data_IF_605162756274
#
_entry.id   IF_605162756274
#
_cell.length_a   1.000
_cell.length_b   1.000
_cell.length_c   1.000
_cell.angle_alpha   90.00
_cell.angle_beta   90.00
_cell.angle_gamma   90.00
#
_symmetry.space_group_name_H-M   'P 1'
#
loop_
_entity.id
_entity.type
_entity.pdbx_description
1 polymer ?
#
# COMPACT_ATOMS: atom_id res chain seq x y z
N UNK A 1 -10.41 12.15 -24.94
CA UNK A 1 -9.86 10.76 -24.39
C UNK A 1 -10.21 10.65 -22.46
N UNK A 2 -9.64 11.81 -22.08
CA UNK A 2 -9.82 13.12 -21.02
C UNK A 2 -10.83 12.69 -19.63
N UNK A 3 -12.15 13.11 -20.31
CA UNK A 3 -13.06 12.69 -19.61
C UNK A 3 -13.98 11.58 -19.11
N UNK A 4 -13.91 10.05 -20.25
CA UNK A 4 -14.28 9.24 -19.69
C UNK A 4 -12.94 8.38 -18.20
N UNK A 5 -11.54 8.92 -18.71
CA UNK A 5 -10.09 8.57 -17.70
C UNK A 5 -10.70 9.19 -15.88
N UNK A 6 -10.90 10.72 -16.51
CA UNK A 6 -11.55 11.37 -15.40
C UNK A 6 -12.38 10.74 -14.51
N UNK A 7 -13.61 10.40 -15.15
CA UNK A 7 -15.05 9.74 -14.77
C UNK A 7 -14.41 8.80 -13.96
N UNK A 8 -13.55 7.69 -14.58
CA UNK A 8 -12.91 6.32 -13.85
C UNK A 8 -12.22 6.79 -12.66
N UNK A 9 -11.33 7.62 -12.68
CA UNK A 9 -10.74 7.88 -11.55
C UNK A 9 -11.64 8.58 -10.57
N UNK A 10 -12.54 9.30 -10.92
CA UNK A 10 -13.21 10.17 -10.13
C UNK A 10 -14.12 8.78 -9.17
N UNK A 11 -14.86 7.64 -9.94
CA UNK A 11 -15.68 6.70 -9.79
C UNK A 11 -14.75 5.80 -8.81
N UNK A 12 -13.59 5.45 -9.06
CA UNK A 12 -12.92 4.46 -8.68
C UNK A 12 -12.44 4.98 -6.78
N UNK A 13 -12.35 6.60 -6.98
CA UNK A 13 -11.74 7.63 -5.66
C UNK A 13 -13.21 7.51 -5.11
N UNK A 14 -14.49 7.46 -5.30
CA UNK A 14 -15.51 7.88 -4.41
C UNK A 14 -15.75 6.60 -4.34
N UNK A 15 -15.45 5.47 -4.91
CA UNK A 15 -16.22 3.71 -4.31
C UNK A 15 -15.26 3.93 -3.33
N UNK A 16 -13.79 4.11 -3.71
CA UNK A 16 -12.96 3.39 -1.96
C UNK A 16 -12.84 4.58 -0.89
N UNK A 17 -13.83 5.43 -1.07
CA UNK A 17 -14.29 6.79 0.32
C UNK A 17 -15.07 5.91 0.81
N UNK A 18 -16.34 5.59 0.24
CA UNK A 18 -17.33 4.79 0.04
C UNK A 18 -17.29 3.44 1.14
N UNK A 19 -16.02 2.41 0.65
CA UNK A 19 -16.18 1.64 1.13
C UNK A 19 -15.25 1.77 2.52
N UNK A 20 -14.57 2.56 2.22
CA UNK A 20 -13.61 2.68 3.79
C UNK A 20 -14.79 3.47 5.04
N UNK A 21 -15.60 3.94 4.30
CA UNK A 21 -16.40 4.71 5.48
C UNK A 21 -17.61 3.47 5.95
N UNK A 22 -18.18 2.81 5.15
CA UNK A 22 -18.61 1.86 5.44
C UNK A 22 -18.04 0.96 6.66
N UNK A 23 -16.35 0.92 6.18
CA UNK A 23 -15.71 -0.43 6.86
C UNK A 23 -15.60 0.04 8.20
N UNK A 24 -15.32 1.08 8.33
CA UNK A 24 -14.83 1.88 9.26
C UNK A 24 -16.50 2.14 10.24
N UNK A 25 -16.86 2.98 9.99
CA UNK A 25 -18.13 3.45 10.36
C UNK A 25 -19.26 2.35 10.81
N UNK A 26 -19.92 1.77 9.91
CA UNK A 26 -20.91 0.70 10.66
C UNK A 26 -20.22 -0.06 11.63
N UNK A 27 -19.54 -0.75 11.10
CA UNK A 27 -18.81 -1.43 12.70
C UNK A 27 -18.70 -0.63 14.34
N UNK A 28 -18.43 0.70 13.69
CA UNK A 28 -18.39 1.77 14.96
C UNK A 28 -19.58 1.98 15.60
N UNK A 29 -20.71 2.05 14.36
CA UNK A 29 -22.26 2.20 15.00
C UNK A 29 -22.23 3.50 14.92
N UNK A 30 -21.22 4.27 14.27
CA UNK A 30 -21.51 5.55 14.58
C UNK A 30 -20.47 7.14 13.67
N UNK A 31 -20.74 7.65 13.15
CA UNK A 31 -19.94 8.70 12.33
C UNK A 31 -19.09 9.38 13.16
N UNK A 32 -19.11 9.49 14.63
CA UNK A 32 -18.47 9.96 15.98
C UNK A 32 -17.34 9.69 16.15
N UNK A 33 -16.65 8.86 14.83
CA UNK A 33 -15.23 8.34 15.17
C UNK A 33 -13.61 9.27 14.80
N UNK A 34 -13.63 9.98 15.36
CA UNK A 34 -12.45 10.92 14.87
C UNK A 34 -11.08 10.50 14.32
N UNK A 35 -10.74 8.96 14.67
CA UNK A 35 -9.23 8.04 14.10
C UNK A 35 -10.23 7.75 12.80
N UNK A 36 -11.18 6.74 12.74
CA UNK A 36 -11.28 6.89 11.74
C UNK A 36 -11.99 7.94 10.37
N UNK A 37 -11.86 9.04 10.51
CA UNK A 37 -11.95 10.32 9.75
C UNK A 37 -10.51 10.90 9.59
N UNK A 38 -9.95 10.63 10.66
CA UNK A 38 -8.18 10.83 10.84
C UNK A 38 -7.48 10.00 9.51
N UNK A 39 -7.75 8.79 9.78
CA UNK A 39 -7.53 7.97 8.53
C UNK A 39 -7.83 8.15 7.70
N UNK A 40 -8.80 8.43 7.18
CA UNK A 40 -9.62 8.45 5.76
C UNK A 40 -9.11 9.51 5.28
N UNK A 41 -8.67 11.11 5.89
CA UNK A 41 -8.34 12.20 5.76
C UNK A 41 -6.56 12.01 5.04
N UNK A 42 -5.90 11.20 5.88
CA UNK A 42 -4.69 10.82 5.71
C UNK A 42 -4.10 10.15 4.34
N UNK A 43 -5.18 8.93 4.56
CA UNK A 43 -4.82 8.25 2.86
C UNK A 43 -5.36 9.13 1.65
N UNK A 44 -6.71 9.70 1.91
CA UNK A 44 -7.55 9.83 0.58
C UNK A 44 -7.29 11.56 0.11
N UNK A 45 -6.68 12.26 0.66
CA UNK A 45 -6.19 13.58 0.79
C UNK A 45 -4.87 13.92 -0.43
N UNK A 46 -3.64 12.95 0.24
CA UNK A 46 -2.14 12.47 -0.69
C UNK A 46 -2.82 11.69 -1.92
N UNK A 47 -3.55 11.12 -1.66
CA UNK A 47 -4.35 10.67 -3.06
C UNK A 47 -4.90 11.20 -4.20
N UNK A 48 -5.40 12.06 -3.46
CA UNK A 48 -6.27 12.98 -4.40
C UNK A 48 -5.78 13.80 -5.31
N UNK A 49 -4.86 14.69 -4.58
CA UNK A 49 -3.63 15.56 -4.70
C UNK A 49 -2.92 14.34 -6.09
N UNK A 50 -2.23 13.38 -6.17
CA UNK A 50 -1.66 12.45 -6.65
C UNK A 50 -2.46 12.57 -7.88
N UNK A 51 -3.21 12.30 -7.78
CA UNK A 51 -4.25 11.50 -9.04
C UNK A 51 -4.70 13.05 -9.64
N UNK A 52 -4.57 14.22 -8.92
CA UNK A 52 -4.84 15.20 -9.98
C UNK A 52 -4.08 15.46 -10.45
N UNK A 53 -2.09 15.50 -9.74
CA UNK A 53 -1.30 16.06 -10.34
C UNK A 53 -0.90 14.84 -11.65
N UNK A 54 -1.78 13.48 -11.60
CA UNK A 54 -0.67 12.26 -12.63
C UNK A 54 -1.66 12.77 -13.89
N UNK A 55 -3.40 13.09 -13.60
CA UNK A 55 -4.20 13.22 -14.93
C UNK A 55 -3.67 14.49 -15.47
N UNK A 56 -2.72 15.54 -15.33
CA UNK A 56 -2.54 16.90 -15.77
C UNK A 56 -1.10 16.60 -16.17
N UNK A 57 -0.32 15.73 -15.78
CA UNK A 57 1.27 15.72 -15.98
C UNK A 57 1.86 14.30 -16.64
N UNK A 58 0.40 13.61 -16.40
CA UNK A 58 0.86 11.70 -16.82
C UNK A 58 -0.39 10.96 -17.00
N UNK A 59 -1.19 11.35 -18.22
CA UNK A 59 -2.35 10.73 -17.97
C UNK A 59 -2.00 8.98 -18.46
N UNK A 60 -1.57 9.09 -19.20
CA UNK A 60 -0.96 7.72 -19.44
C UNK A 60 -0.68 6.50 -18.52
N UNK A 61 -0.09 6.91 -17.36
CA UNK A 61 0.41 6.36 -16.61
C UNK A 61 -0.75 6.12 -15.53
N UNK A 62 -1.82 6.99 -15.35
CA UNK A 62 -2.83 7.20 -14.44
C UNK A 62 -3.65 5.88 -14.98
N UNK A 63 -3.55 6.09 -16.59
CA UNK A 63 -5.12 4.85 -17.00
C UNK A 63 -4.34 3.73 -16.83
N UNK A 64 -3.31 3.44 -16.88
CA UNK A 64 -2.39 2.06 -16.80
C UNK A 64 -2.94 1.40 -15.19
N UNK A 65 -2.49 2.71 -14.24
CA UNK A 65 -2.82 2.35 -12.40
C UNK A 65 -3.95 2.16 -12.15
N UNK A 66 -4.92 2.61 -13.53
CA UNK A 66 -6.28 2.29 -13.09
C UNK A 66 -7.02 1.03 -13.39
N UNK A 67 -6.10 0.26 -14.44
CA UNK A 67 -6.52 -0.77 -15.47
C UNK A 67 -5.90 -1.90 -15.22
N UNK A 68 -5.21 -1.82 -13.95
CA UNK A 68 -4.28 -2.57 -13.58
C UNK A 68 -5.05 -4.15 -12.92
N UNK A 69 -5.20 -5.40 -13.67
CA UNK A 69 -5.83 -6.70 -13.52
C UNK A 69 -4.32 -7.70 -13.35
N UNK A 70 -4.55 -8.35 -11.80
CA UNK A 70 -3.42 -9.43 -12.40
C UNK A 70 -4.02 -10.72 -12.55
N UNK A 71 -3.71 -10.78 -13.74
CA UNK A 71 -3.42 -12.27 -14.62
C UNK A 71 -3.20 -13.62 -14.06
N UNK A 72 -1.86 -13.19 -13.25
CA UNK A 72 -1.36 -14.38 -12.46
C UNK A 72 -2.29 -15.11 -11.22
N UNK A 73 -2.16 -15.95 -11.22
CA UNK A 73 -3.10 -17.13 -9.64
C UNK A 73 -2.47 -17.21 -8.35
N UNK A 74 -1.27 -16.68 -8.57
CA UNK A 74 -0.41 -16.88 -7.31
C UNK A 74 -0.73 -14.94 -6.73
N UNK A 75 -0.73 -14.64 -7.54
CA UNK A 75 -0.92 -12.94 -7.27
C UNK A 75 -2.28 -12.36 -6.73
N UNK A 76 -3.32 -13.25 -7.74
CA UNK A 76 -4.74 -13.00 -7.09
C UNK A 76 -4.77 -13.67 -5.57
N UNK A 77 -4.02 -14.88 -5.49
CA UNK A 77 -4.14 -15.09 -4.33
C UNK A 77 -3.47 -14.22 -3.11
N UNK A 78 -2.59 -13.54 -3.36
CA UNK A 78 -2.16 -12.44 -2.73
C UNK A 78 -3.33 -11.15 -2.61
N UNK A 79 -3.99 -10.83 -3.51
CA UNK A 79 -4.90 -9.62 -3.47
C UNK A 79 -6.21 -10.20 -2.75
N UNK A 80 -6.25 -11.29 -2.58
CA UNK A 80 -7.44 -11.71 -2.21
C UNK A 80 -7.16 -12.09 -0.61
N UNK A 81 -6.11 -12.31 -0.47
CA UNK A 81 -5.84 -12.89 1.12
C UNK A 81 -5.49 -11.09 1.64
N UNK A 82 -5.03 -10.28 0.86
CA UNK A 82 -4.87 -8.66 1.37
C UNK A 82 -6.24 -8.24 1.71
N UNK A 83 -7.16 -8.19 0.43
CA UNK A 83 -8.72 -7.93 0.52
C UNK A 83 -9.09 -9.03 2.09
N UNK A 84 -9.30 -9.65 2.31
CA UNK A 84 -9.75 -10.23 4.14
C UNK A 84 -8.97 -9.82 5.09
N UNK A 85 -7.74 -9.68 4.97
CA UNK A 85 -7.17 -9.01 5.70
C UNK A 85 -7.19 -7.17 6.16
N UNK A 86 -7.41 -7.06 5.01
CA UNK A 86 -7.81 -5.19 5.22
C UNK A 86 -9.16 -5.18 6.09
N UNK A 87 -9.97 -5.65 4.84
CA UNK A 87 -11.56 -6.01 5.45
C UNK A 87 -11.83 -6.56 7.09
N UNK A 88 -10.90 -7.43 7.89
CA UNK A 88 -10.97 -7.76 9.28
C UNK A 88 -10.60 -6.74 9.86
N UNK A 89 -9.05 -6.34 9.23
CA UNK A 89 -8.54 -4.96 9.76
C UNK A 89 -9.35 -3.69 10.57
N UNK A 90 -10.01 -3.29 9.43
CA UNK A 90 -11.58 -2.04 9.30
C UNK A 90 -12.43 -2.43 10.41
N UNK A 91 -13.09 -3.97 10.19
CA UNK A 91 -14.25 -4.19 11.21
C UNK A 91 -14.01 -4.07 12.78
N UNK A 92 -12.71 -4.53 12.98
CA UNK A 92 -12.35 -5.08 13.89
C UNK A 92 -11.85 -3.88 14.38
N UNK A 93 -11.19 -2.70 13.63
CA UNK A 93 -11.41 -1.32 14.50
C UNK A 93 -12.44 -0.88 14.70
N UNK A 94 -13.51 -0.34 13.72
CA UNK A 94 -14.55 0.09 14.26
C UNK A 94 -15.19 -0.80 15.84
N UNK A 95 -15.26 -1.76 15.50
CA UNK A 95 -15.60 -3.04 16.71
C UNK A 95 -14.72 -2.56 17.78
N UNK A 96 -14.00 -2.16 17.97
CA UNK A 96 -12.95 -1.83 18.83
C UNK A 96 -12.98 -0.30 19.30
N UNK A 97 -13.29 0.64 18.45
CA UNK A 97 -13.87 1.76 19.14
C UNK A 97 -15.49 1.80 19.73
N UNK A 98 -16.49 0.83 19.04
CA UNK A 98 -17.65 1.09 19.63
C UNK A 98 -17.95 -0.03 21.16
N UNK A 99 -16.90 -1.26 21.00
CA UNK A 99 -17.37 -1.77 22.58
C UNK A 99 -15.74 -1.34 23.32
N UNK A 100 -15.06 -0.34 23.21
CA UNK A 100 -13.81 -0.06 23.88
C UNK A 100 -13.49 -0.76 24.74
N UNK A 101 -12.85 -2.04 23.66
CA UNK A 101 -12.08 -3.13 24.42
C UNK A 101 -10.51 -3.22 24.76
N UNK A 102 -10.13 -1.99 24.01
CA UNK A 102 -8.34 -1.33 24.34
C UNK A 102 -8.63 -0.03 23.59
N UNK A 103 -7.70 0.87 24.28
CA UNK A 103 -7.49 2.29 23.81
C UNK A 103 -6.25 2.39 23.81
N UNK A 104 -5.23 2.83 22.91
CA UNK A 104 -4.16 3.08 22.73
C UNK A 104 -3.61 4.37 23.66
N UNK A 105 -2.60 5.06 24.01
CA UNK A 105 -2.75 6.86 24.42
C UNK A 105 -2.37 7.14 23.15
N UNK A 106 -3.18 8.86 22.76
CA UNK A 106 -3.25 9.29 21.92
C UNK A 106 -1.88 10.11 21.05
N UNK A 107 -0.57 9.71 22.06
CA UNK A 107 0.60 10.05 21.38
C UNK A 107 0.76 8.41 20.54
N UNK A 108 0.41 7.62 20.48
CA UNK A 108 0.42 5.82 19.80
C UNK A 108 0.17 6.56 18.87
N UNK A 109 -1.24 7.35 18.54
CA UNK A 109 -2.11 7.89 16.64
C UNK A 109 -1.28 8.90 16.51
N UNK A 110 -0.45 9.99 16.71
CA UNK A 110 0.16 11.20 16.42
C UNK A 110 1.12 9.98 16.11
N UNK A 111 2.22 9.82 16.78
CA UNK A 111 3.10 8.72 16.22
C UNK A 111 3.12 7.76 14.80
N UNK A 112 2.34 6.99 15.16
CA UNK A 112 1.36 6.77 13.66
C UNK A 112 0.96 7.22 12.91
N UNK A 113 0.53 8.12 12.57
CA UNK A 113 0.19 9.45 11.79
C UNK A 113 1.46 10.27 10.92
N UNK A 114 2.43 9.97 11.89
CA UNK A 114 3.48 10.65 11.52
C UNK A 114 4.34 9.35 10.54
N UNK A 115 4.51 8.37 11.07
CA UNK A 115 5.08 7.34 10.19
C UNK A 115 3.84 6.78 9.16
N UNK A 116 3.03 7.23 9.03
CA UNK A 116 2.08 6.53 8.00
C UNK A 116 2.46 7.49 6.66
N UNK A 117 2.44 9.30 7.09
CA UNK A 117 2.86 10.38 6.31
C UNK A 117 4.24 10.16 5.37
N UNK A 118 5.82 9.44 6.40
CA UNK A 118 6.49 9.15 6.26
C UNK A 118 6.21 8.26 5.30
N UNK A 119 6.05 7.35 5.18
CA UNK A 119 5.88 5.88 4.66
C UNK A 119 5.15 6.20 3.09
N UNK A 120 3.96 7.48 2.81
CA UNK A 120 3.76 7.80 2.26
C UNK A 120 4.17 8.75 1.24
N UNK A 121 5.21 8.84 1.80
CA UNK A 121 6.23 9.99 0.85
C UNK A 121 7.19 9.03 0.52
N UNK A 122 7.73 8.29 1.24
CA UNK A 122 8.46 7.15 0.64
C UNK A 122 7.83 6.25 -0.73
N UNK A 123 6.75 5.71 -0.12
CA UNK A 123 6.19 5.04 -1.36
C UNK A 123 6.36 6.00 -2.67
N UNK A 124 5.92 7.47 -3.03
CA UNK A 124 5.50 8.67 -3.91
C UNK A 124 7.31 8.66 -4.44
N UNK A 125 8.67 8.61 -3.12
CA UNK A 125 9.71 8.95 -4.14
C UNK A 125 10.20 6.99 -4.71
N UNK A 126 9.48 6.14 -4.46
CA UNK A 126 9.87 5.09 -4.63
C UNK A 126 9.23 4.81 -6.07
N UNK A 127 8.13 5.40 -6.52
CA UNK A 127 7.57 5.59 -7.42
C UNK A 127 7.96 6.46 -8.76
N UNK A 128 8.70 7.52 -8.18
CA UNK A 128 9.73 8.33 -9.00
C UNK A 128 11.16 7.49 -9.48
N UNK A 129 11.76 6.94 -8.43
CA UNK A 129 12.66 6.43 -8.86
C UNK A 129 13.01 5.21 -9.45
N UNK A 130 12.31 4.48 -9.54
CA UNK A 130 11.39 3.04 -10.57
C UNK A 130 10.74 3.45 -11.23
N UNK A 131 10.86 3.65 -12.51
CA UNK A 131 9.63 3.82 -14.16
C UNK A 131 8.94 2.84 -14.40
N UNK A 132 9.94 1.92 -13.92
CA UNK A 132 9.32 0.11 -14.37
C UNK A 132 8.78 -0.27 -13.86
N UNK A 133 8.31 0.16 -12.42
CA UNK A 133 7.00 0.10 -11.36
C UNK A 133 6.14 -0.12 -11.88
N UNK A 134 5.43 -1.09 -12.05
CA UNK A 134 4.17 -2.04 -12.24
C UNK A 134 3.70 -2.71 -11.37
N UNK A 135 1.78 -2.76 -10.84
CA UNK A 135 1.29 -3.24 -10.45
C UNK A 135 0.99 -5.17 -10.68
N UNK A 136 1.39 -5.57 -11.66
CA UNK A 136 1.48 -6.80 -11.80
C UNK A 136 3.25 -7.66 -11.72
N UNK A 137 3.35 -8.78 -11.48
CA UNK A 137 4.38 -9.18 -11.82
C UNK A 137 5.18 -9.39 -13.52
N UNK A 138 5.56 -8.68 -14.03
CA UNK A 138 6.23 -8.57 -15.37
C UNK A 138 7.65 -8.29 -15.33
N UNK A 139 8.21 -8.64 -16.78
CA UNK A 139 9.47 -8.50 -17.00
C UNK A 139 9.20 -7.08 -18.09
N UNK A 140 9.24 -5.65 -17.81
CA UNK A 140 9.08 -5.18 -19.42
C UNK A 140 9.82 -5.03 -20.19
N UNK A 141 9.05 -4.47 -21.62
CA UNK A 141 10.25 -4.52 -22.25
C UNK A 141 11.58 -3.27 -22.55
N UNK A 142 12.99 -3.39 -22.69
CA UNK A 142 13.80 -2.58 -22.38
C UNK A 142 14.16 -1.79 -20.76
N UNK A 143 13.43 -3.01 -19.56
CA UNK A 143 13.74 -3.00 -18.17
C UNK A 143 15.12 -3.44 -17.80
N UNK A 144 15.74 -2.18 -17.36
CA UNK A 144 16.63 -2.48 -16.53
C UNK A 144 16.56 -2.64 -15.11
N UNK A 145 17.49 -2.65 -14.45
CA UNK A 145 17.71 -2.78 -12.89
C UNK A 145 17.88 -1.83 -12.17
N UNK A 146 17.05 -1.55 -11.57
CA UNK A 146 17.66 -0.28 -10.92
C UNK A 146 18.19 -0.31 -9.52
N UNK A 147 19.54 -0.17 -9.54
CA UNK A 147 20.30 -0.48 -8.13
C UNK A 147 20.41 1.06 -7.16
N UNK A 148 19.94 2.23 -7.65
CA UNK A 148 20.06 3.24 -7.13
C UNK A 148 19.58 3.79 -5.79
N UNK A 149 19.70 4.58 -4.81
CA UNK A 149 18.89 5.16 -3.69
C UNK A 149 17.91 3.86 -2.96
N UNK A 150 16.87 4.17 -3.24
CA UNK A 150 16.16 3.28 -1.98
C UNK A 150 16.28 1.62 -2.35
N UNK A 151 16.14 1.62 -4.03
CA UNK A 151 16.64 0.15 -4.48
C UNK A 151 17.97 -0.27 -3.91
N UNK A 152 19.05 0.54 -4.09
CA UNK A 152 20.64 0.26 -3.30
C UNK A 152 20.65 -0.02 -2.18
N UNK A 153 19.66 -0.15 -1.06
CA UNK A 153 19.62 -0.73 0.50
C UNK A 153 19.20 -1.69 0.36
N UNK A 154 17.67 -1.58 -0.21
CA UNK A 154 16.55 -3.03 0.04
C UNK A 154 15.77 -3.00 -1.24
N UNK A 155 15.49 -4.53 -1.63
CA UNK A 155 15.56 -5.23 -2.98
C UNK A 155 13.86 -4.50 -3.68
N UNK A 156 13.17 -4.48 -2.14
CA UNK A 156 11.91 -3.48 -2.24
C UNK A 156 11.48 -2.55 -1.78
N UNK A 157 11.63 -1.53 -1.86
CA UNK A 157 11.48 -0.43 -1.20
C UNK A 157 10.22 -0.03 -1.09
N UNK A 158 9.36 -0.13 -2.04
CA UNK A 158 7.62 -0.28 -2.08
C UNK A 158 7.30 -0.87 -0.70
N UNK A 159 7.72 -2.24 -1.17
CA UNK A 159 7.35 -2.97 0.04
C UNK A 159 7.55 -3.06 1.84
N UNK A 160 8.47 -2.10 1.60
CA UNK A 160 8.72 -1.40 2.69
C UNK A 160 8.05 -0.41 3.52
N UNK A 161 7.95 0.64 2.57
CA UNK A 161 6.74 1.48 2.32
C UNK A 161 5.70 1.26 2.59
N UNK A 162 4.58 0.29 2.28
CA UNK A 162 3.39 -0.56 2.33
C UNK A 162 3.34 -1.29 3.78
N UNK A 163 4.36 -1.45 4.22
CA UNK A 163 4.43 -2.28 5.91
C UNK A 163 4.62 -1.50 6.51
N UNK A 164 4.88 0.01 6.51
CA UNK A 164 5.11 0.95 7.57
C UNK A 164 3.77 1.59 7.45
N UNK A 165 3.17 1.61 6.32
CA UNK A 165 2.06 2.58 6.10
C UNK A 165 0.99 1.70 6.70
N UNK A 166 0.76 -0.18 6.09
CA UNK A 166 -0.44 -0.59 6.51
C UNK A 166 -0.09 -0.99 8.14
N UNK A 167 1.01 -1.08 8.60
CA UNK A 167 0.70 -1.04 10.35
C UNK A 167 0.30 -0.11 10.96
N UNK A 168 0.66 0.89 10.64
CA UNK A 168 0.27 2.45 11.11
C UNK A 168 -1.04 2.53 10.99
N UNK A 169 -1.89 1.94 9.93
CA UNK A 169 -3.42 2.23 9.99
C UNK A 169 -4.28 2.05 11.33
N UNK A 170 -3.42 0.76 11.87
CA UNK A 170 -4.23 -0.24 12.64
C UNK A 170 -3.78 0.98 14.00
N UNK A 171 -2.99 1.65 14.48
CA UNK A 171 -2.14 2.19 15.26
C UNK A 171 -3.04 3.86 15.50
N UNK A 172 -3.34 4.01 14.39
CA UNK A 172 -4.30 5.62 14.25
C UNK A 172 -5.46 5.68 13.80
N UNK A 173 -6.16 4.15 13.86
CA UNK A 173 -7.45 3.92 14.33
C UNK A 173 -7.67 3.23 15.74
N UNK A 174 -6.52 3.75 16.85
CA UNK A 174 -6.97 3.26 17.91
C UNK A 174 -7.09 1.81 18.30
N UNK A 175 -6.54 0.58 17.48
CA UNK A 175 -6.71 -0.61 17.91
C UNK A 175 -5.44 -1.80 17.32
N UNK A 176 -5.40 -2.08 18.49
CA UNK A 176 -4.42 -2.71 18.76
C UNK A 176 -4.30 -4.03 18.07
N UNK A 177 -5.81 -4.75 18.25
CA UNK A 177 -6.62 -5.93 17.29
C UNK A 177 -6.41 -5.77 15.84
N UNK A 178 -6.89 -4.54 15.83
CA UNK A 178 -6.38 -4.05 13.97
C UNK A 178 -4.70 -4.06 13.45
N UNK A 179 -4.37 -3.52 14.07
CA UNK A 179 -2.65 -3.59 14.06
C UNK A 179 -2.51 -5.09 14.10
N UNK A 180 -2.84 -5.87 14.85
CA UNK A 180 -2.35 -7.66 14.65
C UNK A 180 -3.12 -8.33 13.53
N UNK A 181 -4.20 -8.01 13.28
CA UNK A 181 -4.59 -7.86 12.08
C UNK A 181 -3.85 -7.64 10.80
N UNK A 182 -3.32 -6.58 10.94
CA UNK A 182 -2.25 -6.24 9.99
C UNK A 182 -1.11 -6.58 9.99
N UNK A 183 -0.42 -7.34 10.96
CA UNK A 183 0.94 -8.16 10.53
C UNK A 183 0.75 -9.18 9.91
N UNK A 184 -0.49 -9.49 9.18
CA UNK A 184 -0.50 -10.80 8.53
C UNK A 184 -0.15 -10.66 6.85
N UNK A 185 0.06 -9.01 6.86
CA UNK A 185 0.65 -8.22 5.80
C UNK A 185 2.57 -9.00 5.39
N UNK A 186 2.79 -9.22 6.74
CA UNK A 186 4.32 -9.85 6.35
C UNK A 186 4.61 -11.09 5.52
N UNK A 187 3.98 -11.83 6.29
CA UNK A 187 3.89 -13.54 5.59
C UNK A 187 3.15 -13.43 3.71
N UNK A 188 2.04 -12.27 3.71
CA UNK A 188 1.63 -12.18 2.36
C UNK A 188 2.45 -11.58 1.36
N UNK A 189 3.04 -10.54 2.13
CA UNK A 189 4.34 -9.83 0.99
C UNK A 189 5.49 -11.02 1.03
N UNK A 190 5.97 -11.18 1.70
CA UNK A 190 6.95 -12.53 1.42
C UNK A 190 7.06 -13.48 0.36
N UNK A 191 5.81 -13.99 0.46
CA UNK A 191 4.92 -14.86 -0.75
C UNK A 191 4.87 -14.28 -1.93
N UNK A 192 4.51 -12.65 -2.16
CA UNK A 192 4.63 -12.18 -3.34
C UNK A 192 5.85 -11.79 -3.91
N UNK A 193 6.78 -11.52 -3.05
CA UNK A 193 8.05 -11.36 -3.38
C UNK A 193 9.10 -12.41 -3.84
N UNK A 194 8.97 -13.43 -3.29
CA UNK A 194 9.75 -14.35 -3.45
C UNK A 194 8.95 -15.10 -4.93
N UNK A 195 7.70 -14.88 -5.41
CA UNK A 195 7.32 -15.43 -6.34
C UNK A 195 7.77 -13.84 -7.93
N UNK A 196 8.43 -12.87 -7.61
CA UNK A 196 8.68 -11.63 -8.51
C UNK A 196 10.02 -11.26 -8.38
N UNK A 197 10.72 -12.19 -7.30
CA UNK A 197 12.22 -12.35 -7.51
C UNK A 197 12.75 -13.63 -8.51
N UNK A 198 11.53 -14.40 -8.30
CA UNK A 198 11.89 -15.63 -9.07
C UNK A 198 11.59 -15.29 -11.03
N UNK A 199 10.69 -14.63 -11.21
CA UNK A 199 10.08 -14.14 -12.28
C UNK A 199 11.73 -12.93 -12.97
N UNK A 200 12.08 -12.56 -11.88
CA UNK A 200 12.76 -11.23 -12.43
C UNK A 200 14.41 -12.10 -12.57
N UNK A 201 14.42 -12.94 -11.38
CA UNK A 201 16.10 -13.93 -12.07
C UNK A 201 15.76 -14.72 -13.28
N UNK A 202 14.38 -14.82 -13.70
CA UNK A 202 14.64 -15.60 -15.03
C UNK A 202 14.42 -14.47 -16.22
N UNK A 203 13.66 -13.58 -16.23
CA UNK A 203 13.65 -12.79 -17.38
C UNK A 203 14.25 -11.27 -17.41
N UNK A 204 14.98 -10.68 -16.31
CA UNK A 204 15.65 -9.56 -16.11
C UNK A 204 17.18 -9.49 -16.07
N UNK A 205 17.73 -9.46 -17.36
CA UNK A 205 19.26 -9.39 -17.25
C UNK A 205 20.00 -8.01 -16.14
N UNK A 206 20.87 -8.96 -15.60
CA UNK A 206 21.51 -7.85 -14.54
C UNK A 206 20.83 -8.34 -12.84
N UNK A 207 19.59 -9.08 -12.88
CA UNK A 207 19.00 -9.42 -11.48
C UNK A 207 20.01 -9.96 -10.45
N UNK A 208 20.85 -11.20 -11.07
CA UNK A 208 21.14 -12.22 -10.03
C UNK A 208 22.21 -11.63 -9.28
N UNK A 209 23.30 -10.68 -10.79
CA UNK A 209 24.29 -9.59 -9.82
C UNK A 209 23.43 -8.88 -8.72
N UNK A 210 22.49 -7.93 -9.15
CA UNK A 210 22.04 -7.05 -7.88
C UNK A 210 21.60 -7.69 -6.83
N UNK A 211 20.88 -9.06 -6.44
CA UNK A 211 20.71 -9.25 -5.63
C UNK A 211 21.72 -9.69 -4.80
N UNK A 212 22.68 -10.77 -5.57
CA UNK A 212 24.06 -10.80 -4.44
C UNK A 212 24.61 -8.99 -4.03
N UNK A 213 24.97 -7.88 -4.63
CA UNK A 213 24.74 -6.90 -4.19
C UNK A 213 23.68 -6.47 -3.04
N UNK A 214 22.74 -6.67 -3.27
CA UNK A 214 21.92 -5.72 -2.21
C UNK A 214 21.15 -6.75 -1.23
N UNK A 215 21.68 -7.10 -0.24
CA UNK A 215 21.41 -8.29 0.31
C UNK A 215 19.71 -8.63 1.11
N UNK A 216 19.24 -7.44 1.21
CA UNK A 216 17.98 -6.92 2.70
C UNK A 216 16.73 -6.81 1.24
N UNK A 217 15.86 -7.90 1.65
CA UNK A 217 14.70 -7.58 0.90
C UNK A 217 13.79 -6.41 1.27
N UNK A 218 13.37 -5.95 2.37
CA UNK A 218 12.79 -4.99 3.19
C UNK A 218 12.95 -4.16 3.95
N UNK A 219 13.65 -4.40 5.20
CA UNK A 219 13.82 -3.97 6.12
C UNK A 219 15.43 -4.27 6.60
N UNK A 220 16.37 -2.76 6.49
CA UNK A 220 18.14 -3.16 6.28
C UNK A 220 18.08 -3.80 7.47
N UNK A 221 18.63 -5.22 7.39
CA UNK A 221 19.67 -5.20 8.50
C UNK A 221 18.98 -6.64 9.22
N UNK A 222 17.39 -6.83 9.09
CA UNK A 222 16.45 -7.76 9.26
C UNK A 222 16.09 -8.53 8.16
N UNK A 223 15.58 -8.15 7.05
CA UNK A 223 14.82 -8.63 6.48
C UNK A 223 15.46 -8.73 4.47
#
# INVERSE_FOLDING_TARGET
>A
MTSKLLLQAIGKYVLGLLLFGVLLFVPAGTAFYPNGWLLMAVLFIPMLIAGIILIFKNPSLLKKRLNAKEEEKEQKSVVVCSGVMFLAAFIVAGLNFRFQWFLLPNVAVIVGTVFFLLAYAMYAEVLKENTYLSRTVEVQENQKVIDTGLYGIVRHPMYSATLVLFLSMGIILDSLFSFGILLFYIPIIAKRMKNEEAVLEEGLEGYKEYKSKVKYKVIPYIW
#
